data_IF_291978587221
#
_entry.id   IF_291978587221
#
_cell.length_a   1.000
_cell.length_b   1.000
_cell.length_c   1.000
_cell.angle_alpha   90.00
_cell.angle_beta   90.00
_cell.angle_gamma   90.00
#
_symmetry.space_group_name_H-M   'P 1'
#
loop_
_entity.id
_entity.type
_entity.pdbx_description
1 polymer ?
#
# COMPACT_ATOMS: atom_id res chain seq x y z
N UNK A 1 4.38 1.61 -10.86
CA UNK A 1 5.60 0.75 -10.64
C UNK A 1 5.52 -0.66 -10.80
N UNK A 2 4.67 -1.47 -9.70
CA UNK A 2 4.75 -3.13 -9.85
C UNK A 2 4.42 -3.56 -11.71
N UNK A 3 3.33 -3.28 -11.92
CA UNK A 3 2.72 -3.31 -13.38
C UNK A 3 3.94 -2.93 -14.20
N UNK A 4 4.40 -1.60 -14.37
CA UNK A 4 5.15 -1.07 -14.99
C UNK A 4 6.65 -2.19 -15.27
N UNK A 5 7.03 -2.79 -14.01
CA UNK A 5 8.42 -3.97 -14.05
C UNK A 5 7.37 -5.18 -14.61
N UNK A 6 6.95 -5.59 -14.28
CA UNK A 6 5.51 -6.88 -15.42
C UNK A 6 5.54 -7.71 -14.71
N UNK A 7 4.69 -6.94 -13.16
CA UNK A 7 4.26 -7.91 -12.39
C UNK A 7 2.21 -7.54 -13.29
N UNK A 8 2.00 -8.89 -12.91
CA UNK A 8 0.60 -8.79 -13.69
C UNK A 8 -0.71 -8.18 -12.57
N UNK A 9 -1.45 -7.07 -12.84
CA UNK A 9 -2.11 -6.51 -12.40
C UNK A 9 -3.39 -7.24 -11.97
N UNK A 10 -4.11 -8.00 -12.60
CA UNK A 10 -4.99 -9.42 -11.95
C UNK A 10 -4.69 -10.38 -10.97
N UNK A 11 -2.92 -10.32 -11.18
CA UNK A 11 -2.49 -11.53 -10.16
C UNK A 11 -2.62 -9.96 -8.54
N UNK A 12 -2.21 -9.23 -9.10
CA UNK A 12 -1.80 -8.25 -7.62
C UNK A 12 -3.31 -7.75 -7.12
N UNK A 13 -4.79 -7.50 -8.07
CA UNK A 13 -6.24 -7.94 -7.36
C UNK A 13 -6.14 -9.14 -6.46
N UNK A 14 -5.86 -9.81 -7.63
CA UNK A 14 -6.40 -11.27 -6.49
C UNK A 14 -5.60 -11.66 -5.29
N UNK A 15 -4.35 -10.92 -5.47
CA UNK A 15 -3.34 -11.26 -3.81
C UNK A 15 -3.98 -10.37 -2.78
N UNK A 16 -4.46 -8.82 -3.18
CA UNK A 16 -5.02 -8.03 -2.93
C UNK A 16 -6.62 -8.34 -1.95
N UNK A 17 -7.02 -8.82 -2.90
CA UNK A 17 -8.73 -9.86 -2.66
C UNK A 17 -8.53 -10.68 -1.14
N UNK A 18 -7.68 -11.64 -1.80
CA UNK A 18 -7.47 -12.79 -1.01
C UNK A 18 -6.41 -12.54 0.60
N UNK A 19 -6.05 -11.51 0.65
CA UNK A 19 -5.68 -10.67 1.72
C UNK A 19 -6.85 -10.42 2.70
N UNK A 20 -7.80 -9.44 2.32
CA UNK A 20 -9.11 -9.72 2.61
C UNK A 20 -9.54 -8.72 2.67
N UNK A 21 -9.05 -7.68 1.45
CA UNK A 21 -9.63 -6.24 1.18
C UNK A 21 -11.00 -6.41 0.13
N UNK A 22 -12.21 -5.61 0.12
CA UNK A 22 -13.22 -6.22 -0.78
C UNK A 22 -13.05 -5.92 -2.14
N UNK A 23 -11.83 -5.09 -2.64
CA UNK A 23 -11.61 -5.06 -3.85
C UNK A 23 -10.42 -4.68 -4.12
N UNK A 24 -9.73 -5.10 -5.64
CA UNK A 24 -8.17 -5.21 -5.18
C UNK A 24 -7.87 -3.40 -6.57
N UNK A 25 -7.09 -3.03 -6.16
CA UNK A 25 -6.71 -1.42 -6.51
C UNK A 25 -6.93 -1.12 -7.53
N UNK A 26 -6.82 -1.96 -8.59
CA UNK A 26 -7.02 -1.28 -10.06
C UNK A 26 -8.49 -1.68 -10.30
N UNK A 27 -9.00 -2.04 -9.62
CA UNK A 27 -10.66 -2.51 -10.15
C UNK A 27 -11.50 -1.15 -8.97
N UNK A 28 -10.85 -0.79 -8.00
CA UNK A 28 -10.87 0.10 -7.44
C UNK A 28 -10.92 1.77 -8.06
N UNK A 29 -9.73 1.33 -8.53
CA UNK A 29 -9.27 2.64 -9.44
C UNK A 29 -10.19 3.04 -10.56
N UNK A 30 -10.77 1.87 -11.36
CA UNK A 30 -11.30 1.89 -12.29
C UNK A 30 -12.93 2.62 -11.54
N UNK A 31 -13.50 2.30 -10.80
CA UNK A 31 -15.22 2.32 -10.25
C UNK A 31 -14.69 3.66 -9.29
N UNK A 32 -13.52 4.00 -8.72
CA UNK A 32 -13.34 5.51 -8.37
C UNK A 32 -13.24 6.88 -9.75
N UNK A 33 -12.81 6.39 -11.02
CA UNK A 33 -12.32 6.87 -11.98
C UNK A 33 -11.17 7.71 -11.87
N UNK A 34 -10.51 7.13 -13.46
CA UNK A 34 -8.61 8.02 -14.21
C UNK A 34 -8.75 9.41 -13.55
N UNK A 35 -10.09 10.59 -13.57
CA UNK A 35 -10.04 12.14 -13.39
C UNK A 35 -9.62 12.20 -12.18
N UNK A 36 -9.92 11.24 -10.75
CA UNK A 36 -9.89 11.25 -9.34
C UNK A 36 -8.63 11.30 -8.99
N UNK A 37 -8.08 9.70 -9.65
CA UNK A 37 -6.99 9.30 -9.51
C UNK A 37 -5.85 10.32 -9.82
N UNK A 38 -5.96 11.20 -11.21
CA UNK A 38 -4.96 11.63 -11.90
C UNK A 38 -5.12 13.17 -10.20
N UNK A 39 -5.55 13.75 -10.12
CA UNK A 39 -5.65 15.29 -9.72
C UNK A 39 -4.92 14.74 -8.26
N UNK A 40 -5.74 13.74 -7.53
CA UNK A 40 -5.22 13.20 -6.15
C UNK A 40 -3.48 12.76 -6.54
N UNK A 41 -3.10 11.92 -7.66
CA UNK A 41 -1.77 11.58 -8.08
C UNK A 41 -1.01 12.73 -8.03
N UNK A 42 -1.36 13.91 -8.62
CA UNK A 42 -0.44 15.28 -8.93
C UNK A 42 -0.16 16.00 -7.74
N UNK A 43 -1.62 16.11 -6.83
CA UNK A 43 -1.06 16.62 -5.20
C UNK A 43 -0.70 15.53 -4.27
N UNK A 44 -0.22 14.12 -4.58
CA UNK A 44 1.24 13.61 -3.78
C UNK A 44 2.56 14.10 -4.73
N UNK A 45 2.11 13.71 -5.48
CA UNK A 45 3.74 14.25 -6.54
C UNK A 45 4.85 15.48 -6.07
N UNK A 46 3.55 16.57 -6.01
CA UNK A 46 3.70 17.92 -5.78
C UNK A 46 3.97 18.00 -4.30
N UNK A 47 3.46 17.86 -3.39
CA UNK A 47 3.53 17.76 -2.04
C UNK A 47 5.14 16.60 -1.39
N UNK A 48 4.76 15.75 -2.21
CA UNK A 48 5.74 14.45 -1.63
C UNK A 48 6.61 13.60 -2.46
N UNK A 49 7.50 14.74 -3.53
CA UNK A 49 8.18 13.61 -4.35
C UNK A 49 9.26 12.65 -4.05
N UNK A 50 9.32 12.56 -3.15
CA UNK A 50 10.62 12.16 -2.72
C UNK A 50 10.13 10.47 -2.18
N UNK A 51 8.81 10.08 -1.95
CA UNK A 51 7.94 9.83 -1.34
C UNK A 51 6.90 8.70 -2.49
N UNK A 52 6.71 9.70 -3.53
CA UNK A 52 5.79 8.96 -4.31
C UNK A 52 6.38 8.95 -6.27
N UNK A 53 5.76 7.46 -6.31
CA UNK A 53 5.99 7.19 -7.85
C UNK A 53 5.39 7.40 -8.77
N UNK A 54 5.72 8.42 -9.71
CA UNK A 54 5.18 8.80 -10.78
C UNK A 54 4.60 7.87 -12.10
N UNK A 55 3.45 7.35 -11.86
CA UNK A 55 3.44 6.16 -12.70
C UNK A 55 3.01 6.87 -14.55
N UNK A 56 3.18 6.51 -15.04
CA UNK A 56 2.56 6.34 -16.80
C UNK A 56 1.76 5.81 -17.59
N UNK A 57 1.31 4.92 -16.62
CA UNK A 57 0.29 4.05 -16.91
C UNK A 57 -1.22 4.67 -17.16
N UNK A 58 -1.82 5.42 -16.12
CA UNK A 58 -3.18 6.26 -16.17
C UNK A 58 -2.86 7.04 -17.43
N UNK A 59 -2.02 7.65 -17.70
CA UNK A 59 -1.80 9.30 -18.71
C UNK A 59 -1.68 8.14 -19.99
N UNK A 60 -0.75 7.02 -20.45
CA UNK A 60 -1.63 6.46 -21.15
C UNK A 60 -2.73 5.78 -21.65
N UNK A 61 -3.55 5.00 -20.82
CA UNK A 61 -4.84 4.92 -20.56
C UNK A 61 -5.44 5.63 -20.89
N UNK A 62 -6.15 6.86 -20.61
CA UNK A 62 -6.55 8.18 -20.91
C UNK A 62 -6.17 8.27 -22.66
N UNK A 63 -5.13 8.77 -23.12
CA UNK A 63 -4.69 8.71 -24.25
C UNK A 63 -5.63 7.67 -25.70
N UNK A 64 -5.69 6.42 -24.51
CA UNK A 64 -6.45 4.89 -25.20
C UNK A 64 -8.09 5.53 -24.93
N UNK A 65 -8.65 6.56 -24.68
CA UNK A 65 -9.96 6.87 -24.27
C UNK A 65 -10.80 5.79 -23.39
N UNK A 66 -9.72 5.56 -22.05
CA UNK A 66 -9.85 4.70 -21.00
C UNK A 66 -10.01 5.89 -19.58
N UNK A 67 -11.26 5.81 -18.80
CA UNK A 67 -11.24 6.38 -17.61
C UNK A 67 -11.97 6.08 -16.74
N UNK A 68 -11.74 4.11 -16.73
CA UNK A 68 -12.60 3.44 -15.89
C UNK A 68 -14.21 2.42 -16.47
N UNK A 69 -14.67 2.42 -15.28
CA UNK A 69 -15.81 1.80 -15.03
C UNK A 69 -17.18 3.00 -15.82
N UNK A 70 -16.96 4.41 -15.51
CA UNK A 70 -17.77 4.95 -15.99
C UNK A 70 -17.90 5.26 -17.33
N UNK A 71 -16.69 5.16 -18.30
CA UNK A 71 -16.55 4.91 -19.56
C UNK A 71 -16.50 3.45 -20.28
N UNK A 72 -17.18 2.20 -19.41
CA UNK A 72 -16.85 0.74 -19.31
C UNK A 72 -15.53 0.40 -19.87
N UNK A 73 -14.70 1.24 -19.57
CA UNK A 73 -13.24 0.39 -20.01
C UNK A 73 -12.58 1.36 -19.11
N UNK A 74 -11.64 0.47 -18.26
CA UNK A 74 -10.31 0.77 -17.52
C UNK A 74 -9.33 -0.06 -17.71
N UNK A 75 -8.86 -0.60 -16.50
CA UNK A 75 -8.00 -1.41 -16.55
C UNK A 75 -8.77 -3.13 -16.89
N UNK A 76 -9.99 -2.97 -16.32
CA UNK A 76 -11.11 -3.94 -17.04
C UNK A 76 -12.07 -3.61 -17.86
N UNK A 77 -12.88 -4.52 -18.97
CA UNK A 77 -13.83 -4.15 -19.56
C UNK A 77 -15.45 -4.35 -18.55
N UNK A 78 -16.03 -3.42 -19.22
CA UNK A 78 -17.24 -3.46 -18.47
C UNK A 78 -18.66 -3.62 -19.34
N UNK A 79 -19.61 -4.78 -19.40
CA UNK A 79 -20.83 -4.90 -19.62
C UNK A 79 -22.07 -3.99 -19.25
N UNK A 80 -22.80 -4.17 -19.86
CA UNK A 80 -24.11 -3.58 -19.02
C UNK A 80 -24.60 -3.27 -18.05
N UNK A 81 -24.48 -4.42 -17.15
CA UNK A 81 -24.15 -4.83 -15.87
C UNK A 81 -23.41 -4.44 -15.04
N UNK A 82 -22.36 -3.80 -15.45
CA UNK A 82 -21.29 -3.27 -14.60
C UNK A 82 -20.30 -4.47 -14.36
N UNK A 83 -20.35 -5.28 -14.71
CA UNK A 83 -19.79 -6.64 -14.68
C UNK A 83 -17.96 -6.62 -15.17
N UNK A 84 -17.43 -6.35 -14.41
CA UNK A 84 -15.69 -6.40 -15.04
C UNK A 84 -15.09 -7.86 -15.52
N UNK A 85 -14.50 -7.85 -16.62
CA UNK A 85 -14.17 -8.47 -17.31
C UNK A 85 -12.71 -8.55 -17.73
N UNK A 86 -11.39 -9.69 -17.46
CA UNK A 86 -10.15 -9.03 -18.21
C UNK A 86 -10.44 -8.29 -19.28
N UNK A 87 -9.79 -7.56 -19.67
CA UNK A 87 -9.52 -6.71 -20.90
C UNK A 87 -7.48 -7.33 -21.73
N UNK A 88 -8.20 -8.14 -22.72
CA UNK A 88 -6.93 -8.22 -24.01
C UNK A 88 -5.53 -7.65 -24.05
N UNK A 89 -5.97 -6.10 -24.16
CA UNK A 89 -6.12 -5.14 -24.98
C UNK A 89 -5.14 -4.44 -23.29
N UNK A 90 -5.17 -4.51 -22.49
CA UNK A 90 -4.34 -4.02 -21.43
C UNK A 90 -2.98 -4.79 -21.23
N UNK A 91 -2.05 -5.92 -22.05
CA UNK A 91 -1.12 -6.15 -21.60
C UNK A 91 -0.14 -5.15 -23.09
N UNK A 92 -0.62 -4.81 -23.73
CA UNK A 92 -0.87 -3.71 -24.88
C UNK A 92 -0.33 -2.66 -24.39
N UNK A 93 -1.24 -2.16 -23.85
CA UNK A 93 -0.94 -0.72 -22.96
C UNK A 93 0.16 -0.77 -21.66
N UNK A 94 -0.11 -2.17 -21.11
CA UNK A 94 1.75 -2.01 -19.89
C UNK A 94 2.81 -2.28 -20.70
N UNK A 95 2.36 -2.93 -21.44
CA UNK A 95 4.28 -2.72 -22.05
C UNK A 95 4.22 -1.28 -23.44
N UNK A 96 3.78 -0.74 -23.19
CA UNK A 96 3.97 0.94 -23.65
C UNK A 96 4.72 1.64 -22.34
N UNK A 97 3.70 1.57 -21.38
CA UNK A 97 4.17 1.55 -19.95
C UNK A 97 5.55 1.30 -19.22
N UNK A 98 5.97 0.05 -19.93
CA UNK A 98 6.96 -0.87 -19.30
C UNK A 98 8.21 -0.06 -19.27
N UNK A 99 9.02 -0.18 -17.53
CA UNK A 99 10.28 0.04 -17.68
C UNK A 99 11.09 -1.11 -18.74
N UNK A 100 12.37 -0.57 -18.99
CA UNK A 100 13.17 -1.73 -19.30
C UNK A 100 13.49 -2.79 -18.42
N UNK A 101 13.56 -2.55 -16.68
CA UNK A 101 14.19 -3.34 -15.72
C UNK A 101 12.50 -4.39 -15.99
N UNK A 102 12.47 -5.66 -16.22
CA UNK A 102 11.91 -6.68 -15.85
C UNK A 102 11.68 -7.27 -14.65
N UNK A 103 11.36 -7.12 -13.44
CA UNK A 103 11.13 -7.78 -11.96
C UNK A 103 10.26 -8.67 -12.16
N UNK A 104 10.76 -9.80 -11.82
CA UNK A 104 9.89 -10.96 -11.15
C UNK A 104 9.68 -10.59 -9.68
N UNK A 105 8.25 -10.52 -9.57
CA UNK A 105 7.98 -9.95 -8.28
C UNK A 105 7.12 -11.55 -8.02
N UNK A 106 7.73 -11.75 -6.68
CA UNK A 106 7.21 -12.82 -5.68
C UNK A 106 5.38 -12.37 -5.54
N UNK A 107 4.56 -13.68 -5.82
CA UNK A 107 3.52 -13.31 -5.42
C UNK A 107 2.53 -13.05 -3.49
N UNK A 108 3.59 -13.48 -3.14
CA UNK A 108 3.95 -13.17 -1.54
C UNK A 108 4.17 -11.81 -1.21
N UNK A 109 4.94 -11.52 -1.92
CA UNK A 109 5.59 -9.93 -1.64
C UNK A 109 4.77 -8.73 -1.71
N UNK A 110 3.81 -9.29 -3.34
CA UNK A 110 2.72 -8.49 -3.90
C UNK A 110 2.06 -7.40 -2.10
N UNK A 111 1.36 -8.48 -1.41
CA UNK A 111 0.34 -7.64 -0.51
C UNK A 111 1.60 -6.84 0.57
N UNK A 112 2.91 -7.20 0.73
CA UNK A 112 3.65 -6.17 1.44
C UNK A 112 4.20 -5.02 0.95
N UNK A 113 4.19 -5.30 -0.54
CA UNK A 113 4.56 -4.23 -1.45
C UNK A 113 3.32 -3.39 -1.73
N UNK A 114 2.40 -3.72 -1.67
CA UNK A 114 1.15 -2.66 -1.29
C UNK A 114 1.11 -1.76 -0.70
N UNK A 115 0.82 -2.86 1.26
CA UNK A 115 0.44 -2.14 2.53
C UNK A 115 2.13 -1.74 3.19
N UNK A 116 2.85 -1.83 2.75
CA UNK A 116 4.27 -1.45 3.60
C UNK A 116 4.62 -0.24 3.78
N UNK A 117 4.22 0.31 2.21
CA UNK A 117 3.95 1.70 1.87
C UNK A 117 3.13 2.47 2.56
N UNK A 118 1.87 1.97 3.00
CA UNK A 118 1.08 2.67 3.98
C UNK A 118 1.36 2.03 5.14
N UNK A 119 1.51 1.47 5.67
CA UNK A 119 2.11 1.34 6.82
C UNK A 119 3.72 2.62 7.44
N UNK A 120 4.41 2.73 6.20
CA UNK A 120 5.64 3.18 6.56
C UNK A 120 5.28 4.83 6.72
N UNK A 121 4.01 5.37 5.76
CA UNK A 121 3.10 6.35 5.86
C UNK A 121 2.61 6.67 7.11
N UNK A 122 1.88 5.83 7.71
CA UNK A 122 0.97 5.61 8.72
C UNK A 122 1.95 6.08 10.16
N UNK A 123 3.71 5.60 10.18
CA UNK A 123 4.37 5.92 11.21
C UNK A 123 4.88 6.99 10.75
N UNK A 124 5.19 7.71 9.58
CA UNK A 124 5.06 9.38 9.65
C UNK A 124 4.07 10.04 10.33
N UNK A 125 2.64 9.68 9.76
CA UNK A 125 1.78 10.53 10.47
C UNK A 125 1.34 10.76 11.67
N UNK A 126 2.03 9.08 12.72
CA UNK A 126 2.20 9.24 14.35
C UNK A 126 2.93 9.80 14.27
N UNK A 127 4.62 10.06 14.22
CA UNK A 127 5.61 10.57 14.51
C UNK A 127 5.72 11.81 14.50
N UNK A 128 4.68 12.58 13.17
CA UNK A 128 4.13 14.20 13.39
C UNK A 128 3.01 14.47 14.22
N UNK A 129 3.07 13.32 14.81
CA UNK A 129 1.54 14.07 15.68
C UNK A 129 -0.05 14.13 15.10
N UNK A 130 0.25 13.87 13.93
CA UNK A 130 -1.31 14.06 12.87
C UNK A 130 -2.06 13.34 13.92
N UNK A 131 -2.09 11.80 13.79
CA UNK A 131 -2.66 11.12 14.54
C UNK A 131 -2.17 11.35 16.16
N UNK A 132 -3.07 10.72 17.22
CA UNK A 132 -2.62 10.65 18.48
C UNK A 132 -2.14 9.21 19.19
N UNK A 133 -3.24 8.28 18.33
CA UNK A 133 -2.85 7.01 18.41
C UNK A 133 -2.34 5.94 17.32
N UNK A 134 -1.66 4.81 17.63
CA UNK A 134 -1.83 3.97 16.57
C UNK A 134 -3.45 3.32 16.02
N UNK A 135 -4.14 3.24 17.44
CA UNK A 135 -5.17 2.88 17.29
C UNK A 135 -6.47 3.77 15.99
N UNK A 136 -5.97 5.08 16.27
CA UNK A 136 -6.71 6.00 15.53
C UNK A 136 -6.88 5.65 13.84
N UNK A 137 -4.79 4.96 14.12
CA UNK A 137 -5.09 4.87 11.90
C UNK A 137 -5.70 3.28 11.75
N UNK A 138 -5.60 2.42 12.85
CA UNK A 138 -6.52 1.24 12.58
C UNK A 138 -7.92 1.40 12.34
N UNK A 139 -8.55 2.05 13.27
CA UNK A 139 -9.90 2.68 13.11
C UNK A 139 -10.34 3.48 11.41
N UNK A 140 -9.02 4.32 11.83
CA UNK A 140 -9.58 5.06 9.84
C UNK A 140 -9.19 4.37 8.23
N UNK A 141 -8.18 2.70 8.84
CA UNK A 141 -7.93 1.79 7.73
C UNK A 141 -8.97 0.89 7.30
N UNK A 142 -9.54 0.70 8.75
CA UNK A 142 -11.25 -0.38 9.02
C UNK A 142 -12.42 0.28 8.35
N UNK A 143 -12.26 1.63 8.66
CA UNK A 143 -13.48 2.11 7.84
C UNK A 143 -13.73 3.02 6.98
N UNK A 144 -12.19 3.50 6.77
CA UNK A 144 -12.36 4.16 5.55
C UNK A 144 -11.62 3.69 3.90
N UNK A 145 -10.71 2.62 4.34
CA UNK A 145 -10.36 1.68 3.10
C UNK A 145 -10.50 0.25 3.06
N UNK A 146 -11.44 -0.35 4.23
CA UNK A 146 -11.94 -1.47 3.98
C UNK A 146 -10.96 -2.25 4.59
N UNK A 147 -9.53 -1.78 5.18
CA UNK A 147 -8.89 -3.22 5.83
C UNK A 147 -9.82 -4.43 6.47
N UNK A 148 -8.94 -5.50 5.97
CA UNK A 148 -9.79 -6.30 6.99
C UNK A 148 -9.97 -6.67 8.81
N UNK A 149 -11.61 -5.94 8.90
CA UNK A 149 -11.26 -5.80 10.27
C UNK A 149 -11.01 -7.38 10.82
N UNK A 150 -10.79 -8.69 10.75
CA UNK A 150 -10.48 -9.73 11.20
C UNK A 150 -8.97 -9.57 11.53
N UNK A 151 -8.05 -8.66 11.04
CA UNK A 151 -6.62 -8.35 11.03
C UNK A 151 -6.51 -7.09 12.01
N UNK A 152 -7.38 -6.98 12.22
CA UNK A 152 -7.11 -5.60 13.55
C UNK A 152 -7.52 -4.22 12.77
N UNK A 153 -6.07 -4.07 12.13
CA UNK A 153 -5.86 -2.90 11.51
C UNK A 153 -5.11 -2.86 10.38
N UNK A 154 -4.27 -1.67 10.19
CA UNK A 154 -2.94 -1.65 9.46
C UNK A 154 -1.77 -1.20 10.21
N UNK A 155 -1.85 -0.81 11.19
CA UNK A 155 -0.52 -0.49 12.09
C UNK A 155 -1.12 -1.72 13.58
N UNK A 156 -1.92 -2.32 13.65
CA UNK A 156 -2.12 -3.70 14.52
C UNK A 156 -1.39 -5.21 13.65
N UNK A 157 -1.71 -4.89 12.06
CA UNK A 157 -0.80 -6.18 11.18
C UNK A 157 -0.13 -5.62 10.59
N UNK A 158 0.76 -4.66 10.96
CA UNK A 158 2.00 -3.93 11.15
C UNK A 158 3.53 -4.79 12.38
N UNK A 159 2.29 -4.24 13.44
CA UNK A 159 2.56 -5.02 14.57
C UNK A 159 3.13 -6.50 14.84
N UNK A 160 2.10 -7.05 14.20
CA UNK A 160 1.53 -8.92 13.73
C UNK A 160 3.65 -9.45 13.62
N UNK A 161 3.81 -8.29 12.76
CA UNK A 161 5.18 -8.96 11.44
C UNK A 161 6.49 -8.42 11.89
N UNK A 162 6.36 -7.32 12.54
CA UNK A 162 7.52 -6.35 13.30
C UNK A 162 8.48 -5.41 12.91
N UNK A 163 8.92 -4.67 13.03
CA UNK A 163 9.21 -3.02 12.55
C UNK A 163 10.50 -3.53 11.90
N UNK A 164 11.38 -4.50 12.43
CA UNK A 164 12.80 -4.77 11.62
C UNK A 164 12.30 -5.82 10.51
N UNK A 165 11.12 -6.79 10.73
CA UNK A 165 11.16 -7.15 8.80
C UNK A 165 10.45 -6.20 8.42
N UNK A 166 9.52 -5.57 8.51
CA UNK A 166 9.31 -4.15 7.39
C UNK A 166 10.38 -3.22 6.85
N UNK A 167 11.15 -3.02 7.99
CA UNK A 167 12.03 -2.32 7.79
C UNK A 167 13.14 -2.77 6.57
N UNK A 168 13.48 -3.53 6.90
CA UNK A 168 14.30 -4.88 5.41
C UNK A 168 13.85 -5.07 4.17
N UNK A 169 12.64 -5.30 4.91
CA UNK A 169 11.82 -5.17 3.28
C UNK A 169 11.57 -4.06 2.06
N UNK A 170 11.39 -3.30 3.03
CA UNK A 170 11.30 -1.51 2.11
C UNK A 170 12.83 -1.25 2.05
N UNK A 171 13.96 -1.53 3.10
CA UNK A 171 14.99 -1.17 2.49
C UNK A 171 15.62 -1.97 1.16
N UNK A 172 15.32 -3.32 1.23
CA UNK A 172 15.96 -4.56 -0.11
C UNK A 172 14.84 -3.95 -1.02
N UNK A 173 13.86 -2.87 -1.42
CA UNK A 173 12.73 -2.69 -2.18
C UNK A 173 13.37 -1.44 -2.89
N UNK A 174 13.50 -0.65 -2.05
CA UNK A 174 14.33 1.06 -1.97
C UNK A 174 15.79 0.49 -2.51
N UNK A 175 16.35 -0.28 -2.66
CA UNK A 175 17.80 -0.71 -3.42
C UNK A 175 17.61 -1.07 -4.52
N UNK A 176 16.80 -1.97 -5.19
CA UNK A 176 16.63 -3.08 -6.36
C UNK A 176 14.85 -1.81 -6.76
N UNK A 177 14.50 -0.98 -6.64
CA UNK A 177 13.44 -0.32 -7.39
C UNK A 177 14.08 1.47 -7.81
N UNK A 178 15.45 1.29 -6.51
CA UNK A 178 16.33 2.95 -7.05
C UNK A 178 15.28 3.97 -6.84
N UNK A 179 14.50 4.09 -5.47
CA UNK A 179 13.45 5.03 -5.15
C UNK A 179 13.12 5.30 -3.90
N UNK A 180 12.59 6.59 -3.52
CA UNK A 180 12.43 6.69 -1.84
C UNK A 180 10.90 6.73 -1.64
N UNK A 181 10.11 6.05 -2.76
CA UNK A 181 8.71 5.70 -2.62
C UNK A 181 8.81 3.99 -1.33
N UNK A 182 10.09 3.55 -1.33
CA UNK A 182 9.81 2.83 -0.31
C UNK A 182 10.84 2.47 1.14
N UNK A 183 11.77 4.45 1.04
CA UNK A 183 12.90 3.98 1.64
C UNK A 183 11.93 4.44 2.91
N UNK A 184 12.25 3.31 3.86
CA UNK A 184 11.73 4.06 5.55
C UNK A 184 11.79 5.04 5.92
N UNK A 185 10.82 5.58 6.43
CA UNK A 185 10.76 6.47 7.30
C UNK A 185 11.71 6.88 9.00
N UNK A 186 12.15 7.85 8.95
CA UNK A 186 13.21 7.74 10.26
C UNK A 186 12.20 6.85 11.68
N UNK A 187 10.91 7.53 12.11
CA UNK A 187 10.62 6.67 12.65
C UNK A 187 10.42 5.31 12.80
N UNK A 188 10.11 4.46 11.77
CA UNK A 188 10.12 3.04 11.28
C UNK A 188 11.35 2.75 11.61
N UNK A 189 12.80 2.93 11.12
CA UNK A 189 13.71 2.63 11.12
C UNK A 189 14.61 2.45 12.70
N UNK A 190 14.19 3.72 13.15
CA UNK A 190 14.18 3.92 14.86
C UNK A 190 14.14 2.78 15.99
N UNK A 191 12.46 2.11 15.66
CA UNK A 191 11.46 1.13 16.19
C UNK A 191 13.17 -0.19 15.65
N UNK A 192 12.92 -0.35 14.52
CA UNK A 192 13.55 -1.17 13.87
C UNK A 192 14.79 -1.57 14.75
N UNK A 193 15.55 -0.23 14.66
CA UNK A 193 17.34 -0.50 15.35
C UNK A 193 16.91 -0.98 17.05
N UNK A 194 15.46 -0.41 17.70
CA UNK A 194 15.59 -0.51 18.92
C UNK A 194 14.65 -1.89 19.44
N UNK A 195 14.32 -2.87 18.44
CA UNK A 195 13.87 -4.53 18.18
C UNK A 195 12.04 -3.86 19.58
N UNK A 196 11.68 -3.00 18.68
CA UNK A 196 10.75 -2.45 19.14
C UNK A 196 9.30 -2.89 17.91
N UNK A 197 8.33 -3.09 18.73
CA UNK A 197 7.05 -2.93 17.72
C UNK A 197 6.67 -1.76 16.57
N UNK A 198 6.37 -1.75 15.66
CA UNK A 198 5.93 -0.60 14.91
C UNK A 198 5.93 0.32 15.30
N UNK A 199 5.02 0.12 16.27
CA UNK A 199 4.30 1.12 16.97
C UNK A 199 3.69 0.87 18.68
N UNK A 200 2.84 -0.37 19.09
CA UNK A 200 2.91 -0.65 20.19
C UNK A 200 3.94 -1.06 20.96
N UNK A 201 3.96 0.05 22.33
CA UNK A 201 5.18 -0.19 23.20
C UNK A 201 4.12 -1.29 24.11
N UNK A 202 4.10 -2.56 23.76
CA UNK A 202 3.43 -3.69 24.68
C UNK A 202 4.67 -3.89 25.89
N UNK A 203 6.05 -3.77 25.91
CA UNK A 203 6.61 -3.44 26.63
C UNK A 203 6.40 -2.92 27.57
N UNK A 204 6.10 -1.77 27.73
CA UNK A 204 6.32 -1.05 29.01
C UNK A 204 4.49 -1.27 29.90
N UNK A 205 3.65 -1.67 29.26
CA UNK A 205 2.34 -2.43 29.92
C UNK A 205 2.73 -3.67 30.31
N UNK A 206 3.54 -4.35 29.78
CA UNK A 206 3.99 -5.93 30.47
C UNK A 206 4.81 -5.39 31.66
N UNK A 207 5.90 -4.72 31.31
CA UNK A 207 7.15 -4.06 32.69
C UNK A 207 6.34 -3.79 33.38
N UNK A 208 5.63 -2.76 33.43
CA UNK A 208 4.79 -1.76 34.54
C UNK A 208 4.06 -3.05 35.47
N UNK A 209 3.32 -3.47 34.35
CA UNK A 209 2.32 -4.79 35.69
C UNK A 209 3.41 -5.91 36.17
N UNK A 210 4.29 -6.11 35.43
CA UNK A 210 5.13 -6.38 35.86
C UNK A 210 6.14 -6.55 37.26
N UNK A 211 6.05 -5.15 37.02
CA UNK A 211 6.74 -4.39 38.57
C UNK A 211 5.62 -3.63 39.06
N UNK A 212 4.57 -3.64 39.05
CA UNK A 212 3.17 -3.78 39.82
C UNK A 212 2.97 -5.00 40.86
N UNK A 213 3.44 -6.01 39.93
CA UNK A 213 2.88 -7.74 40.59
C UNK A 213 3.96 -7.54 41.89
N UNK A 214 5.47 -7.26 41.29
CA UNK A 214 6.67 -7.45 42.34
C UNK A 214 6.55 -6.93 43.25
N UNK A 215 5.87 -5.40 43.08
CA UNK A 215 5.82 -4.33 44.83
C UNK A 215 4.79 -4.60 45.70
N UNK A 216 3.55 -5.35 45.16
CA UNK A 216 2.65 -6.66 45.86
C UNK A 216 2.38 -7.52 46.84
N UNK A 217 4.51 -8.14 46.57
CA UNK A 217 4.85 -9.38 47.16
C UNK A 217 5.97 -8.62 48.50
#
# INVERSE_FOLDING_TARGET
>A
MLVERGADLYQINRAVTKFGMPMGPFRLCDLVGFGVAIVTGTQFIENFPERTYKSMLIPIMQEDKRAGEATRKGFYVYNDKRMASPDPEIKKIVQKAREISCVNVDPKDIVEMVFFPMVNDACRVLAEGIAVKASDLDIAAVMGMGFPPYRGGIMFWADSLGSKYICSKLEEWSNVYDGGFFKPCAYLAERATKGALPVRILKLIWSTLVERAKSRL
#
